data_IF_276326221311
#
_entry.id   IF_276326221311
#
_cell.length_a   1.000
_cell.length_b   1.000
_cell.length_c   1.000
_cell.angle_alpha   90.00
_cell.angle_beta   90.00
_cell.angle_gamma   90.00
#
_symmetry.space_group_name_H-M   'P 1'
#
loop_
_entity.id
_entity.type
_entity.pdbx_description
1 polymer ?
#
# COMPACT_ATOMS: atom_id res chain seq x y z
N UNK A 1 0.22 10.66 42.07
CA UNK A 1 0.54 11.20 40.41
C UNK A 1 1.14 12.04 39.98
N UNK A 2 1.74 12.01 39.09
CA UNK A 2 2.41 13.69 38.53
C UNK A 2 1.12 14.48 38.17
N UNK A 3 1.18 15.52 38.42
CA UNK A 3 0.41 16.23 38.08
C UNK A 3 0.11 16.47 36.75
N UNK A 4 -1.26 17.08 35.85
CA UNK A 4 -1.19 16.69 34.33
C UNK A 4 -0.69 18.00 33.76
N UNK A 5 -0.46 19.55 34.62
CA UNK A 5 0.09 20.16 34.00
C UNK A 5 1.66 20.11 33.94
N UNK A 6 2.16 18.88 34.84
CA UNK A 6 4.28 18.49 34.51
C UNK A 6 4.01 17.54 33.49
N UNK A 7 3.10 16.91 33.23
CA UNK A 7 2.85 15.90 32.14
C UNK A 7 2.35 16.85 30.63
N UNK A 8 1.75 17.91 30.93
CA UNK A 8 1.79 18.40 29.88
C UNK A 8 2.61 19.02 28.92
N UNK A 9 3.59 20.01 29.99
CA UNK A 9 4.87 20.60 30.01
C UNK A 9 5.71 20.05 29.34
N UNK A 10 5.72 18.87 30.28
CA UNK A 10 6.63 17.73 29.80
C UNK A 10 6.57 17.31 27.96
N UNK A 11 5.62 17.45 27.21
CA UNK A 11 5.32 17.05 25.98
C UNK A 11 5.15 18.18 25.23
N UNK A 12 5.62 19.50 25.95
CA UNK A 12 5.95 20.71 24.90
C UNK A 12 7.32 20.67 25.15
N UNK A 13 7.99 20.90 25.93
CA UNK A 13 9.48 20.82 25.65
C UNK A 13 10.34 19.83 24.82
N UNK A 14 9.53 18.67 24.85
CA UNK A 14 9.86 17.67 23.75
C UNK A 14 9.94 17.95 22.51
N UNK A 15 8.74 19.05 21.95
CA UNK A 15 8.73 19.86 20.67
C UNK A 15 10.27 20.02 20.00
N UNK A 16 10.84 20.37 21.15
CA UNK A 16 12.25 20.56 19.90
C UNK A 16 13.68 19.70 20.10
N UNK A 17 13.26 18.43 20.82
CA UNK A 17 14.27 17.38 21.02
C UNK A 17 14.44 16.65 19.72
N UNK A 18 13.42 16.39 19.02
CA UNK A 18 13.50 15.67 17.89
C UNK A 18 13.37 15.91 16.30
N UNK A 19 14.58 16.85 16.05
CA UNK A 19 14.97 17.30 15.08
C UNK A 19 16.00 16.12 14.37
N UNK A 20 15.77 15.60 13.03
CA UNK A 20 16.31 14.64 12.37
C UNK A 20 17.94 14.94 12.16
N UNK A 21 18.79 14.19 12.75
CA UNK A 21 20.07 14.39 12.33
C UNK A 21 20.36 14.27 10.50
N UNK A 22 21.59 15.13 10.47
CA UNK A 22 21.70 14.38 9.22
C UNK A 22 22.36 13.15 8.74
N UNK A 23 22.44 12.38 9.57
CA UNK A 23 22.82 11.13 9.59
C UNK A 23 21.34 10.32 9.44
N UNK A 24 20.22 10.63 10.09
CA UNK A 24 18.73 10.13 9.95
C UNK A 24 18.27 10.32 8.38
N UNK A 25 18.63 12.19 7.87
CA UNK A 25 18.10 12.15 6.46
C UNK A 25 19.09 11.78 5.63
N UNK A 26 20.19 11.51 5.55
CA UNK A 26 20.95 10.43 4.54
C UNK A 26 20.09 9.06 4.22
N UNK A 27 19.86 8.32 5.47
CA UNK A 27 19.93 7.01 5.77
C UNK A 27 18.12 6.99 5.14
N UNK A 28 17.73 8.22 5.24
CA UNK A 28 15.72 7.93 4.59
C UNK A 28 15.96 8.27 3.51
N UNK A 29 17.14 9.12 3.02
CA UNK A 29 17.01 9.24 1.43
C UNK A 29 17.61 8.13 0.48
N UNK A 30 18.65 7.07 0.97
CA UNK A 30 18.94 6.65 0.24
C UNK A 30 18.38 5.35 0.70
N UNK A 31 17.45 4.77 1.26
CA UNK A 31 16.28 4.04 1.07
C UNK A 31 15.02 4.62 0.29
N UNK A 32 14.78 5.96 0.18
CA UNK A 32 13.88 6.25 -0.74
C UNK A 32 14.25 6.26 -2.05
N UNK A 33 15.87 6.66 -2.19
CA UNK A 33 16.29 6.39 -3.29
C UNK A 33 16.40 4.69 -3.87
N UNK A 34 16.97 3.91 -3.35
CA UNK A 34 16.75 2.54 -3.85
C UNK A 34 15.16 1.75 -3.76
N UNK A 35 14.04 2.56 -3.00
CA UNK A 35 13.00 2.30 -3.60
C UNK A 35 12.24 2.65 -4.67
N UNK A 36 12.75 3.93 -4.71
CA UNK A 36 12.93 4.22 -6.21
C UNK A 36 13.20 3.51 -7.30
N UNK A 37 14.44 3.43 -7.71
CA UNK A 37 14.89 2.08 -8.02
C UNK A 37 14.32 0.65 -8.85
N UNK A 38 14.27 0.48 -7.27
CA UNK A 38 13.26 -1.01 -7.60
C UNK A 38 11.95 -0.55 -7.89
N UNK A 39 11.05 -0.03 -7.65
CA UNK A 39 9.82 0.40 -8.08
C UNK A 39 9.94 1.15 -9.39
N UNK A 40 10.90 1.59 -9.86
CA UNK A 40 11.14 2.33 -11.53
C UNK A 40 11.21 0.67 -12.16
N UNK A 41 12.22 -0.15 -12.00
CA UNK A 41 12.49 -1.70 -12.37
C UNK A 41 11.10 -2.29 -12.21
N UNK A 42 10.23 -2.47 -11.38
CA UNK A 42 9.24 -3.16 -11.15
C UNK A 42 8.16 -2.97 -12.17
N UNK A 43 7.99 -1.20 -12.62
CA UNK A 43 7.31 -0.54 -13.27
C UNK A 43 6.99 -1.47 -14.89
N UNK A 44 8.64 -1.42 -14.90
CA UNK A 44 8.42 -1.91 -16.83
C UNK A 44 8.22 -3.76 -16.30
N UNK A 45 8.17 -4.32 -15.26
CA UNK A 45 8.57 -5.86 -15.72
C UNK A 45 6.72 -6.27 -15.35
N UNK A 46 6.27 -7.40 -16.11
CA UNK A 46 4.82 -7.77 -16.00
C UNK A 46 4.49 -8.16 -14.41
N UNK A 47 3.07 -8.11 -13.45
CA UNK A 47 2.14 -7.51 -14.38
C UNK A 47 2.33 -5.94 -14.92
N UNK A 48 2.84 -5.02 -14.10
CA UNK A 48 2.18 -3.60 -15.01
C UNK A 48 3.57 -2.98 -15.72
N UNK A 49 4.18 -3.91 -16.44
CA UNK A 49 5.07 -3.68 -17.13
C UNK A 49 4.83 -4.14 -18.60
N UNK A 50 5.75 -3.99 -19.38
CA UNK A 50 5.75 -4.95 -21.10
C UNK A 50 6.67 -5.84 -21.10
N UNK A 51 7.40 -5.79 -19.96
CA UNK A 51 9.06 -6.85 -20.19
C UNK A 51 8.47 -8.51 -18.88
N UNK A 52 8.44 -9.62 -19.83
CA UNK A 52 8.08 -10.99 -19.03
C UNK A 52 8.99 -11.14 -18.41
N UNK A 53 8.63 -11.74 -17.17
CA UNK A 53 9.26 -12.40 -16.59
C UNK A 53 9.46 -13.60 -16.93
N UNK A 54 10.94 -14.23 -17.17
CA UNK A 54 11.53 -15.62 -17.61
C UNK A 54 10.55 -16.10 -18.24
N UNK A 55 10.63 -15.39 -19.70
CA UNK A 55 10.09 -15.95 -21.07
C UNK A 55 10.23 -17.35 -21.39
N UNK A 56 11.67 -17.52 -20.96
CA UNK A 56 11.96 -18.89 -21.50
C UNK A 56 11.84 -20.37 -20.59
N UNK A 57 11.53 -19.78 -19.84
CA UNK A 57 11.78 -21.36 -18.62
C UNK A 57 10.15 -21.23 -18.71
N UNK A 58 10.44 -23.23 -18.79
CA UNK A 58 9.41 -23.88 -19.24
C UNK A 58 9.11 -24.62 -17.75
N UNK A 59 7.87 -24.76 -17.53
CA UNK A 59 7.37 -25.85 -16.84
C UNK A 59 8.11 -26.89 -16.07
N UNK A 60 8.44 -27.35 -15.12
CA UNK A 60 9.25 -28.40 -14.93
C UNK A 60 8.53 -29.67 -15.13
N UNK A 61 8.61 -30.83 -15.47
CA UNK A 61 8.03 -31.90 -15.88
C UNK A 61 8.50 -32.67 -14.64
N UNK A 62 9.37 -32.82 -14.09
CA UNK A 62 9.86 -33.71 -13.13
C UNK A 62 10.46 -32.76 -11.90
N UNK A 63 10.67 -33.74 -10.77
CA UNK A 63 11.04 -33.28 -9.47
C UNK A 63 12.78 -32.32 -9.67
N UNK A 64 12.95 -33.03 -10.03
CA UNK A 64 15.26 -32.73 -10.68
C UNK A 64 14.91 -31.98 -11.32
N UNK A 65 14.30 -31.79 -12.71
CA UNK A 65 14.10 -30.25 -13.36
C UNK A 65 13.46 -28.97 -12.46
N UNK A 66 12.69 -29.58 -11.56
CA UNK A 66 11.74 -28.59 -10.63
C UNK A 66 13.18 -27.85 -9.51
N UNK A 67 13.56 -28.99 -8.82
CA UNK A 67 14.87 -28.55 -8.02
C UNK A 67 16.23 -27.86 -9.26
N UNK A 68 16.66 -28.34 -10.03
CA UNK A 68 17.43 -27.43 -10.93
C UNK A 68 16.99 -26.23 -11.25
N UNK A 69 15.70 -25.76 -12.02
CA UNK A 69 15.24 -24.70 -11.85
C UNK A 69 15.17 -23.78 -10.30
N UNK A 70 15.01 -24.27 -9.00
CA UNK A 70 15.20 -23.64 -8.11
C UNK A 70 16.64 -23.34 -7.91
N UNK A 71 17.36 -23.84 -8.31
CA UNK A 71 18.83 -23.51 -7.98
C UNK A 71 19.33 -22.29 -9.71
N UNK A 72 18.57 -22.73 -11.03
CA UNK A 72 18.96 -21.35 -11.60
C UNK A 72 18.39 -19.78 -10.69
N UNK A 73 17.14 -20.07 -10.53
CA UNK A 73 16.53 -18.92 -10.02
C UNK A 73 17.08 -17.20 -9.61
N UNK A 74 18.71 -17.92 -8.54
CA UNK A 74 19.29 -16.36 -8.67
C UNK A 74 19.97 -16.13 -9.65
N UNK A 75 20.42 -16.22 -10.82
CA UNK A 75 21.29 -16.34 -11.89
C UNK A 75 20.17 -15.88 -12.68
N UNK A 76 19.12 -16.49 -13.45
CA UNK A 76 18.26 -16.07 -13.88
C UNK A 76 17.61 -14.55 -13.80
N UNK A 77 17.75 -14.22 -11.83
CA UNK A 77 17.24 -12.97 -11.70
C UNK A 77 18.03 -12.30 -12.02
N UNK A 78 18.98 -12.36 -11.80
CA UNK A 78 20.20 -11.33 -12.16
C UNK A 78 20.62 -11.05 -13.41
N UNK A 79 20.25 -11.67 -14.44
CA UNK A 79 19.88 -11.65 -15.27
C UNK A 79 18.85 -10.84 -15.96
N UNK A 80 17.43 -11.32 -15.83
CA UNK A 80 16.69 -10.35 -15.61
C UNK A 80 16.67 -9.01 -15.21
N UNK A 81 17.11 -8.84 -14.05
CA UNK A 81 17.24 -7.26 -13.46
C UNK A 81 18.38 -6.15 -14.22
N UNK A 82 19.94 -7.40 -14.58
CA UNK A 82 20.52 -6.84 -15.18
C UNK A 82 20.43 -6.01 -16.33
N UNK A 83 19.53 -7.30 -17.54
CA UNK A 83 18.99 -7.02 -19.20
C UNK A 83 18.21 -5.72 -18.98
N UNK A 84 17.04 -5.54 -18.04
CA UNK A 84 16.48 -4.92 -17.69
C UNK A 84 16.83 -3.37 -17.71
N UNK A 85 17.45 -3.37 -16.78
CA UNK A 85 18.72 -2.18 -16.61
C UNK A 85 18.86 -1.32 -17.20
N UNK A 86 19.89 -2.50 -18.34
CA UNK A 86 20.25 -1.77 -19.92
C UNK A 86 19.41 -1.15 -20.94
N UNK A 87 18.22 -2.12 -21.23
CA UNK A 87 17.21 -1.64 -21.72
C UNK A 87 16.64 -0.48 -21.12
N UNK A 88 16.11 0.40 -20.04
CA UNK A 88 15.64 1.25 -19.17
C UNK A 88 16.32 2.60 -19.59
N UNK A 89 18.43 1.97 -19.56
CA UNK A 89 18.90 3.10 -20.05
C UNK A 89 19.48 3.18 -21.38
N UNK A 90 18.74 2.60 -22.21
CA UNK A 90 18.70 2.47 -23.93
C UNK A 90 17.61 3.15 -24.75
N UNK A 91 16.14 2.58 -23.94
CA UNK A 91 14.89 2.78 -24.57
C UNK A 91 13.94 4.16 -23.57
N UNK A 92 13.91 4.84 -24.24
CA UNK A 92 13.66 6.12 -23.43
C UNK A 92 11.86 6.06 -23.12
N UNK A 93 11.55 5.23 -24.09
CA UNK A 93 9.71 4.82 -23.93
C UNK A 93 9.23 4.11 -22.42
N UNK A 94 10.38 2.67 -22.21
CA UNK A 94 10.57 1.79 -21.25
C UNK A 94 10.92 2.63 -19.86
N UNK A 95 11.75 3.68 -19.86
CA UNK A 95 12.25 4.60 -19.29
C UNK A 95 11.18 5.41 -18.70
N UNK A 96 10.44 5.89 -19.66
CA UNK A 96 9.16 6.87 -19.43
C UNK A 96 8.36 6.06 -18.75
N UNK A 97 8.11 4.45 -18.96
CA UNK A 97 6.98 4.37 -18.38
C UNK A 97 7.23 3.82 -16.86
N UNK A 98 8.43 3.08 -16.41
CA UNK A 98 8.95 2.57 -15.23
C UNK A 98 9.10 4.42 -14.32
N UNK A 99 9.22 5.51 -14.69
CA UNK A 99 9.28 6.29 -14.08
C UNK A 99 7.99 7.10 -13.72
N UNK A 100 7.06 6.96 -14.97
CA UNK A 100 5.55 7.13 -14.74
C UNK A 100 5.16 6.17 -13.10
N UNK A 101 5.17 5.11 -13.38
CA UNK A 101 4.98 4.20 -11.98
C UNK A 101 5.68 4.72 -10.69
N UNK A 102 6.84 4.96 -10.63
CA UNK A 102 7.58 4.65 -9.62
C UNK A 102 7.30 5.74 -9.07
N UNK A 103 6.96 7.09 -9.78
CA UNK A 103 6.59 8.81 -9.32
C UNK A 103 5.05 8.94 -8.93
N UNK A 104 4.35 7.96 -9.58
CA UNK A 104 2.78 7.90 -9.18
C UNK A 104 3.10 7.20 -8.12
N UNK A 105 3.24 6.45 -7.79
CA UNK A 105 3.66 5.23 -6.45
C UNK A 105 4.04 5.33 -5.27
N UNK A 106 5.01 6.25 -5.67
CA UNK A 106 5.92 6.89 -4.32
C UNK A 106 5.25 7.94 -4.11
N UNK A 107 4.74 8.83 -4.99
CA UNK A 107 3.93 10.01 -4.35
C UNK A 107 3.08 9.45 -3.83
N UNK A 108 2.00 8.96 -3.84
CA UNK A 108 1.27 8.36 -3.35
C UNK A 108 1.49 7.64 -1.62
N UNK A 109 2.29 7.06 -1.59
CA UNK A 109 2.73 6.33 -0.39
C UNK A 109 3.59 7.52 0.57
N UNK A 110 4.54 8.56 0.03
CA UNK A 110 5.05 9.27 0.47
C UNK A 110 3.65 10.72 1.27
N UNK A 111 2.49 10.60 0.66
CA UNK A 111 1.50 11.47 0.99
C UNK A 111 0.93 11.00 1.81
N UNK A 112 0.82 9.49 2.16
CA UNK A 112 0.20 8.85 3.20
C UNK A 112 1.31 8.65 4.27
N UNK A 113 2.51 8.51 4.04
CA UNK A 113 3.46 8.32 5.64
C UNK A 113 3.45 9.97 6.02
N UNK A 114 3.48 11.14 5.48
CA UNK A 114 3.63 12.44 5.08
C UNK A 114 2.21 12.54 6.42
N UNK A 115 0.90 12.37 6.10
CA UNK A 115 0.05 12.51 6.12
C UNK A 115 0.19 12.16 8.44
N UNK A 116 0.90 11.52 8.37
CA UNK A 116 0.67 10.69 9.49
C UNK A 116 1.63 11.56 10.58
N UNK A 117 2.74 11.40 9.93
CA UNK A 117 4.15 12.27 10.21
C UNK A 117 3.36 13.96 10.30
N UNK A 118 3.24 14.70 9.45
CA UNK A 118 2.22 16.23 9.85
C UNK A 118 1.75 16.19 11.17
N UNK A 119 0.23 15.12 11.01
CA UNK A 119 -0.40 14.85 12.55
C UNK A 119 0.31 14.82 13.88
N UNK A 120 1.18 13.34 13.40
CA UNK A 120 2.13 13.42 14.96
C UNK A 120 3.02 14.43 15.24
N UNK A 121 3.10 15.77 14.44
CA UNK A 121 4.20 16.33 14.88
C UNK A 121 3.13 17.85 15.60
N UNK A 122 2.14 17.80 14.88
CA UNK A 122 0.52 18.72 15.37
C UNK A 122 0.25 18.55 16.30
N UNK A 123 0.52 17.26 16.85
CA UNK A 123 0.36 16.85 18.31
C UNK A 123 1.44 16.76 19.61
N UNK A 124 2.60 17.06 18.76
CA UNK A 124 3.69 17.09 19.62
C UNK A 124 4.31 15.68 20.09
N UNK A 125 3.82 14.55 18.89
CA UNK A 125 4.27 13.10 19.07
C UNK A 125 5.42 12.75 18.58
N UNK A 126 6.69 12.71 18.68
CA UNK A 126 7.40 11.97 18.38
C UNK A 126 7.66 10.86 17.28
N UNK A 127 7.78 10.92 16.19
CA UNK A 127 7.64 10.11 14.78
C UNK A 127 9.32 9.72 14.07
N UNK A 128 9.34 8.95 13.24
CA UNK A 128 10.47 8.95 12.67
C UNK A 128 10.28 9.23 11.04
N UNK A 129 11.19 9.87 10.69
CA UNK A 129 10.80 10.19 9.38
C UNK A 129 10.27 8.67 8.62
N UNK A 130 9.55 8.63 6.88
CA UNK A 130 8.97 7.74 6.61
C UNK A 130 10.09 6.87 6.22
N UNK A 131 10.20 5.34 6.43
CA UNK A 131 11.21 4.51 5.98
C UNK A 131 10.17 3.68 4.78
N UNK A 132 11.01 3.86 3.76
CA UNK A 132 10.63 3.26 2.36
C UNK A 132 11.29 2.19 2.46
N UNK A 133 10.98 1.01 2.25
CA UNK A 133 11.58 -0.94 2.13
C UNK A 133 11.11 -0.91 0.71
N UNK A 134 12.30 -1.05 -0.11
CA UNK A 134 13.23 -1.27 -0.91
C UNK A 134 12.88 -3.02 -1.43
N UNK A 135 12.34 -3.71 -2.64
CA UNK A 135 11.59 -4.83 -2.52
C UNK A 135 12.23 -5.52 -3.93
N UNK A 136 13.17 -6.60 -3.83
CA UNK A 136 13.64 -6.66 -5.49
C UNK A 136 11.73 -7.33 -6.18
N UNK A 137 12.01 -7.05 -7.45
CA UNK A 137 10.55 -6.93 -7.80
C UNK A 137 9.77 -8.53 -8.24
N UNK A 138 10.77 -9.75 -7.83
CA UNK A 138 10.47 -10.99 -7.63
C UNK A 138 9.53 -11.23 -6.70
N UNK A 139 10.04 -10.69 -5.49
CA UNK A 139 9.29 -10.44 -4.36
C UNK A 139 8.44 -9.57 -3.99
N UNK A 140 8.28 -8.68 -4.75
CA UNK A 140 7.13 -7.96 -4.41
C UNK A 140 7.36 -7.30 -6.21
N UNK A 141 6.02 -7.74 -6.77
CA UNK A 141 5.62 -6.94 -7.92
C UNK A 141 6.09 -5.64 -7.96
N UNK A 142 5.34 -4.85 -7.20
CA UNK A 142 5.21 -3.34 -7.00
C UNK A 142 6.48 -2.96 -6.96
N UNK A 143 7.95 -3.69 -6.32
CA UNK A 143 9.33 -3.24 -6.43
C UNK A 143 9.49 -2.79 -4.71
N UNK A 144 8.34 -2.30 -3.77
CA UNK A 144 8.32 -1.96 -2.07
C UNK A 144 7.78 -2.48 -1.99
N UNK A 145 8.07 -2.84 -0.27
CA UNK A 145 7.09 -3.51 0.55
C UNK A 145 5.66 -2.14 1.22
N UNK A 146 6.05 -0.72 0.43
CA UNK A 146 5.34 0.04 1.06
C UNK A 146 6.19 1.19 1.54
N UNK A 147 5.59 2.01 2.66
CA UNK A 147 6.40 2.79 3.56
C UNK A 147 5.79 2.86 5.11
N UNK A 148 6.49 3.24 5.94
CA UNK A 148 6.04 3.15 7.74
C UNK A 148 6.47 4.64 7.97
N UNK A 149 5.90 5.03 9.01
CA UNK A 149 6.22 5.54 10.22
C UNK A 149 6.31 4.85 11.28
N UNK A 150 7.60 5.34 12.13
CA UNK A 150 7.45 4.53 13.56
C UNK A 150 7.29 5.57 14.86
N UNK A 151 6.19 5.63 15.49
CA UNK A 151 5.74 6.62 16.42
C UNK A 151 6.73 6.09 17.64
N UNK A 152 7.49 7.17 17.97
CA UNK A 152 7.82 6.47 19.38
C UNK A 152 7.93 7.23 20.80
N UNK A 153 7.13 8.57 20.87
CA UNK A 153 6.49 8.86 22.05
C UNK A 153 4.86 8.55 22.20
N UNK A 154 4.40 8.34 23.10
CA UNK A 154 3.10 7.78 24.26
C UNK A 154 2.09 9.12 23.07
N UNK A 155 0.83 8.32 22.73
CA UNK A 155 -0.34 9.24 22.58
C UNK A 155 -1.00 9.86 22.77
N UNK A 156 -1.18 11.31 23.03
CA UNK A 156 -1.43 11.89 24.56
C UNK A 156 -2.98 11.74 24.39
N UNK A 157 -3.79 11.96 23.60
CA UNK A 157 -5.03 11.59 23.49
C UNK A 157 -5.89 10.50 22.70
N UNK A 158 -6.96 9.93 22.79
CA UNK A 158 -7.62 9.40 22.11
C UNK A 158 -8.05 10.18 20.24
N UNK A 159 -7.93 11.23 20.39
CA UNK A 159 -8.37 12.61 19.62
C UNK A 159 -7.04 12.26 18.78
N UNK A 160 -5.87 12.53 19.37
CA UNK A 160 -4.71 12.36 18.61
C UNK A 160 -4.46 10.74 17.86
N UNK A 161 -4.85 9.77 18.33
CA UNK A 161 -4.67 8.48 17.87
C UNK A 161 -5.65 8.25 17.10
N UNK A 162 -6.74 8.98 17.16
CA UNK A 162 -7.96 9.24 15.66
C UNK A 162 -6.88 9.96 14.34
N UNK A 163 -6.81 11.48 14.68
CA UNK A 163 -6.38 12.11 13.44
C UNK A 163 -4.87 11.83 13.14
N UNK A 164 -3.85 10.91 13.53
CA UNK A 164 -2.89 10.20 13.31
C UNK A 164 -2.79 9.38 12.07
N UNK A 165 -4.01 8.06 12.85
CA UNK A 165 -4.11 7.18 12.52
C UNK A 165 -5.11 7.34 10.88
N UNK A 166 -6.03 8.34 10.87
CA UNK A 166 -6.78 8.62 9.26
C UNK A 166 -6.18 9.91 8.62
N UNK A 167 -5.26 10.27 8.87
CA UNK A 167 -4.24 11.38 8.00
C UNK A 167 -3.49 10.78 7.10
N UNK A 168 -2.79 9.80 7.15
CA UNK A 168 -2.02 9.18 6.11
C UNK A 168 -2.90 8.70 4.98
N UNK A 169 -4.06 8.00 5.25
CA UNK A 169 -4.90 7.24 4.39
C UNK A 169 -5.50 8.57 3.83
N UNK A 170 -6.10 9.39 4.28
CA UNK A 170 -6.65 10.94 3.33
C UNK A 170 -5.40 11.70 2.92
N UNK A 171 -4.30 11.46 3.16
CA UNK A 171 -3.69 12.40 2.32
C UNK A 171 -2.97 11.32 0.93
N UNK A 172 -3.21 10.05 1.33
CA UNK A 172 -2.36 9.67 0.24
C UNK A 172 -3.78 9.25 -1.04
N UNK A 173 -5.07 8.95 -0.81
CA UNK A 173 -5.90 9.18 -1.54
C UNK A 173 -6.28 10.40 -2.07
N UNK A 174 -6.35 11.79 -1.58
CA UNK A 174 -5.78 13.32 -2.34
C UNK A 174 -4.70 12.72 -3.49
N UNK A 175 -3.65 12.45 -3.28
CA UNK A 175 -2.76 11.97 -4.30
C UNK A 175 -2.71 11.02 -5.29
N UNK A 176 -4.01 9.61 -4.69
CA UNK A 176 -3.96 8.73 -5.61
C UNK A 176 -5.20 8.97 -6.90
N UNK A 177 -6.13 9.61 -6.07
CA UNK A 177 -7.65 10.09 -6.86
C UNK A 177 -6.76 11.03 -8.41
N UNK A 178 -6.39 12.31 -8.34
CA UNK A 178 -5.47 12.33 -9.67
C UNK A 178 -5.29 11.39 -10.58
N UNK A 179 -4.09 10.68 -9.93
CA UNK A 179 -3.26 9.67 -10.89
C UNK A 179 -4.26 8.96 -11.61
N UNK A 180 -5.14 8.62 -10.68
CA UNK A 180 -5.92 7.35 -11.55
C UNK A 180 -7.06 7.93 -12.32
N UNK A 181 -7.65 9.27 -12.03
CA UNK A 181 -8.53 10.08 -13.46
C UNK A 181 -7.10 10.24 -14.54
N UNK A 182 -5.78 10.67 -14.48
CA UNK A 182 -4.79 10.91 -15.13
C UNK A 182 -4.62 9.20 -15.64
N UNK A 183 -4.76 8.43 -15.59
CA UNK A 183 -4.81 7.05 -15.81
C UNK A 183 -5.45 6.41 -16.42
N UNK A 184 -7.00 6.72 -15.97
CA UNK A 184 -8.09 6.42 -16.92
C UNK A 184 -8.42 7.49 -18.27
N UNK A 185 -7.81 8.50 -18.11
CA UNK A 185 -7.82 9.54 -19.34
C UNK A 185 -7.08 9.40 -20.60
N UNK A 186 -5.56 8.63 -19.86
CA UNK A 186 -4.98 8.01 -21.01
C UNK A 186 -4.86 6.78 -21.33
N UNK A 187 -5.93 5.63 -20.99
CA UNK A 187 -6.04 4.45 -21.17
C UNK A 187 -6.22 3.76 -22.69
N UNK A 188 -5.51 2.88 -23.04
CA UNK A 188 -5.82 2.85 -24.27
C UNK A 188 -6.63 1.64 -24.91
N UNK A 189 -7.84 2.01 -25.35
CA UNK A 189 -8.78 0.41 -25.31
C UNK A 189 -8.29 -0.43 -26.75
N UNK A 190 -8.64 -1.44 -26.26
CA UNK A 190 -7.96 -2.43 -27.53
C UNK A 190 -9.13 -3.40 -26.96
N UNK A 191 -9.20 -4.30 -27.69
CA UNK A 191 -10.55 -5.59 -27.86
C UNK A 191 -10.03 -6.92 -26.69
N UNK A 192 -11.27 -7.38 -26.29
CA UNK A 192 -10.89 -8.54 -25.53
C UNK A 192 -9.90 -9.24 -25.59
N UNK A 193 -9.37 -9.93 -26.58
CA UNK A 193 -9.17 -10.63 -26.41
C UNK A 193 -6.76 -10.30 -26.74
N UNK A 194 -6.88 -9.09 -27.42
CA UNK A 194 -5.78 -8.32 -26.80
C UNK A 194 -5.34 -8.16 -25.34
N UNK A 195 -6.64 -8.27 -24.60
CA UNK A 195 -6.48 -7.48 -23.17
C UNK A 195 -5.60 -9.26 -22.81
N UNK A 196 -6.32 -10.04 -23.03
CA UNK A 196 -6.32 -11.60 -22.58
C UNK A 196 -5.12 -12.22 -22.96
N UNK A 197 -4.73 -11.86 -24.13
CA UNK A 197 -3.54 -12.09 -24.42
C UNK A 197 -1.73 -11.40 -23.37
N UNK A 198 -2.25 -9.76 -23.31
CA UNK A 198 -1.25 -9.38 -22.59
C UNK A 198 -1.30 -9.51 -21.35
N UNK A 199 -2.26 -9.88 -20.62
CA UNK A 199 -2.47 -10.17 -19.20
C UNK A 199 -1.77 -11.23 -18.68
N UNK A 200 -1.80 -12.21 -19.31
CA UNK A 200 -1.24 -13.89 -19.08
C UNK A 200 -1.92 -14.64 -18.29
N UNK A 201 -3.55 -14.64 -18.52
CA UNK A 201 -4.56 -15.14 -17.80
C UNK A 201 -4.36 -14.46 -16.47
N UNK A 202 -3.74 -13.46 -15.79
CA UNK A 202 -4.18 -12.69 -14.38
C UNK A 202 -5.02 -11.35 -15.06
N UNK A 203 -6.00 -11.35 -14.31
CA UNK A 203 -6.68 -10.16 -13.67
C UNK A 203 -6.53 -10.02 -12.29
N UNK A 204 -7.08 -8.28 -12.88
CA UNK A 204 -6.92 -7.53 -11.77
C UNK A 204 -8.20 -6.74 -11.95
N UNK A 205 -9.00 -6.81 -10.61
CA UNK A 205 -10.43 -6.89 -9.76
C UNK A 205 -10.60 -5.40 -10.08
N UNK A 206 -10.93 -4.24 -10.27
CA UNK A 206 -11.28 -2.81 -10.48
C UNK A 206 -12.26 -2.77 -9.35
N UNK A 207 -11.59 -1.90 -8.68
CA UNK A 207 -11.73 -1.70 -6.93
C UNK A 207 -13.21 -0.16 -7.43
N UNK A 208 -14.38 -0.14 -6.44
CA UNK A 208 -15.61 0.59 -6.67
C UNK A 208 -15.01 2.06 -7.20
N UNK A 209 -14.00 2.71 -6.42
CA UNK A 209 -13.87 4.11 -7.08
C UNK A 209 -13.30 4.38 -8.79
N UNK A 210 -12.56 3.30 -9.40
CA UNK A 210 -12.21 3.05 -10.50
C UNK A 210 -13.43 3.09 -11.51
N UNK A 211 -14.63 1.87 -10.92
CA UNK A 211 -15.48 1.60 -11.71
C UNK A 211 -16.21 2.68 -11.69
N UNK A 212 -16.40 3.44 -10.49
CA UNK A 212 -17.27 5.05 -10.49
C UNK A 212 -16.64 6.21 -11.62
N UNK A 213 -15.45 6.13 -11.68
CA UNK A 213 -14.54 7.16 -12.60
C UNK A 213 -14.61 6.77 -13.69
N UNK A 214 -14.23 5.47 -14.45
CA UNK A 214 -14.51 5.24 -15.85
C UNK A 214 -15.96 4.94 -16.40
N UNK A 215 -16.94 5.19 -15.58
CA UNK A 215 -18.32 5.11 -15.89
C UNK A 215 -18.90 6.84 -16.28
N UNK A 216 -17.99 7.43 -15.19
CA UNK A 216 -18.11 9.22 -15.84
C UNK A 216 -17.44 9.93 -16.79
N UNK A 217 -16.33 9.21 -16.68
CA UNK A 217 -14.78 9.68 -17.84
C UNK A 217 -15.92 8.64 -19.27
N UNK A 218 -16.61 7.75 -19.42
CA UNK A 218 -17.28 7.28 -20.51
C UNK A 218 -16.11 6.44 -20.97
N UNK A 219 -14.91 5.31 -20.13
CA UNK A 219 -14.20 4.39 -20.65
C UNK A 219 -14.43 3.03 -19.94
N UNK A 220 -14.00 1.78 -20.73
CA UNK A 220 -14.45 0.43 -20.01
C UNK A 220 -13.00 -0.04 -19.34
N UNK A 221 -12.84 0.42 -18.14
CA UNK A 221 -11.61 -0.30 -17.89
C UNK A 221 -11.18 -2.09 -17.88
N UNK A 222 -11.94 -2.77 -18.32
CA UNK A 222 -11.76 -4.05 -18.60
C UNK A 222 -11.26 -4.36 -19.82
N UNK A 223 -11.66 -3.53 -20.81
CA UNK A 223 -10.82 -3.84 -22.29
C UNK A 223 -9.66 -2.92 -22.54
N UNK A 224 -8.89 -2.02 -21.35
CA UNK A 224 -7.51 -1.25 -21.42
C UNK A 224 -6.77 -1.90 -20.89
N UNK A 225 -5.66 -1.40 -21.48
CA UNK A 225 -4.55 -1.90 -21.17
C UNK A 225 -4.01 -1.20 -19.71
N UNK A 226 -3.47 -1.88 -18.72
CA UNK A 226 -3.00 -0.97 -17.68
C UNK A 226 -1.92 -0.38 -18.00
N UNK A 227 -1.65 1.16 -17.37
CA UNK A 227 -0.67 2.57 -18.04
C UNK A 227 0.03 2.22 -16.45
N UNK A 228 0.72 2.44 -16.44
CA UNK A 228 1.81 3.07 -15.33
C UNK A 228 0.98 3.60 -14.24
N UNK A 229 0.42 5.14 -14.46
CA UNK A 229 -0.48 5.39 -13.83
C UNK A 229 -1.38 4.52 -13.19
N UNK A 230 -2.69 3.67 -14.07
CA UNK A 230 -3.63 3.03 -13.53
C UNK A 230 -2.76 1.85 -12.81
N UNK A 231 -1.62 1.54 -12.95
CA UNK A 231 -1.12 -0.14 -12.01
C UNK A 231 -0.72 1.04 -10.52
N UNK A 232 -0.12 2.10 -10.62
CA UNK A 232 0.35 2.78 -9.66
C UNK A 232 -1.01 2.88 -8.78
N UNK A 233 -2.19 3.30 -9.01
CA UNK A 233 -2.96 3.98 -8.56
C UNK A 233 -4.04 2.59 -7.72
N UNK A 234 -4.24 1.96 -8.70
CA UNK A 234 -4.41 0.50 -8.39
C UNK A 234 -3.71 -0.11 -7.15
N UNK A 235 -2.57 -0.48 -6.91
CA UNK A 235 -1.43 -0.82 -6.31
C UNK A 235 -1.78 0.46 -4.43
N UNK A 236 -2.13 1.70 -5.01
CA UNK A 236 -2.23 2.49 -4.07
C UNK A 236 -3.59 2.87 -2.96
N UNK A 237 -4.65 1.91 -4.26
CA UNK A 237 -5.75 2.17 -3.71
C UNK A 237 -5.77 0.26 -2.91
N UNK A 238 -5.20 -0.64 -3.16
CA UNK A 238 -4.97 -1.78 -2.20
C UNK A 238 -4.30 -2.09 -1.28
N UNK A 239 -3.27 -0.63 -0.86
CA UNK A 239 -2.49 -0.15 0.14
C UNK A 239 -3.41 0.56 0.99
N UNK A 240 -4.29 1.52 0.37
CA UNK A 240 -4.97 2.62 1.29
C UNK A 240 -6.28 1.61 1.65
N UNK A 241 -6.64 0.50 0.98
CA UNK A 241 -7.74 -0.38 1.85
C UNK A 241 -7.23 -1.26 3.10
N UNK A 242 -6.05 -1.87 2.53
CA UNK A 242 -5.77 -2.51 3.91
C UNK A 242 -5.47 -1.78 4.89
N UNK A 243 -4.75 -1.06 5.04
CA UNK A 243 -4.37 0.13 5.93
C UNK A 243 -5.87 0.46 6.92
N UNK A 244 -6.83 0.90 5.86
CA UNK A 244 -7.58 1.20 6.78
C UNK A 244 -9.15 -0.18 7.50
N UNK A 245 -8.14 -1.53 7.18
CA UNK A 245 -9.02 -2.78 7.67
C UNK A 245 -8.60 -2.48 9.02
N UNK A 246 -10.08 -2.68 9.94
CA UNK A 246 -10.10 -1.93 11.49
C UNK A 246 -9.55 -3.48 12.17
N UNK A 247 -7.89 -3.64 12.24
CA UNK A 247 -7.72 -4.86 13.14
C UNK A 247 -6.39 -4.03 13.43
N UNK A 248 -5.74 -4.32 14.31
CA UNK A 248 -4.62 -4.27 15.43
C UNK A 248 -4.08 -2.93 15.11
N UNK A 249 -2.83 -2.80 14.82
CA UNK A 249 -2.22 -1.47 14.87
C UNK A 249 -2.51 -0.75 13.41
N UNK A 250 -3.44 -0.97 12.25
CA UNK A 250 -3.47 -0.47 10.86
C UNK A 250 -4.24 0.60 11.64
N UNK A 251 -4.32 1.65 10.31
CA UNK A 251 -4.77 2.84 10.43
C UNK A 251 -6.52 2.88 10.60
N UNK A 252 -6.86 1.66 10.14
CA UNK A 252 -8.86 1.43 10.34
C UNK A 252 -8.74 1.22 11.94
N UNK A 253 -7.80 0.32 12.43
CA UNK A 253 -7.80 -0.31 13.99
C UNK A 253 -8.07 0.77 14.65
N UNK A 254 -6.84 2.02 14.70
CA UNK A 254 -6.55 3.55 15.10
C UNK A 254 -8.00 3.92 15.27
N UNK A 255 -8.64 4.23 13.87
CA UNK A 255 -10.21 5.01 14.31
C UNK A 255 -10.85 4.37 14.72
N UNK A 256 -11.10 2.82 14.87
CA UNK A 256 -12.06 1.78 15.37
C UNK A 256 -11.91 2.27 16.51
N UNK A 257 -10.95 1.89 16.93
CA UNK A 257 -10.40 2.50 18.56
C UNK A 257 -10.86 3.84 19.50
N UNK A 258 -10.22 4.57 18.51
CA UNK A 258 -10.68 5.78 18.64
C UNK A 258 -12.05 6.28 18.66
N UNK A 259 -12.95 5.89 17.75
CA UNK A 259 -14.14 5.84 18.02
C UNK A 259 -14.99 5.19 18.89
N UNK A 260 -15.04 3.65 19.01
CA UNK A 260 -15.84 3.05 19.85
C UNK A 260 -14.96 2.00 20.68
N UNK A 261 -13.85 2.59 21.00
CA UNK A 261 -12.89 1.80 22.01
C UNK A 261 -12.45 0.48 21.94
N UNK A 262 -11.68 -0.01 23.31
CA UNK A 262 -10.65 -1.54 23.40
C UNK A 262 -12.07 -2.82 22.70
N UNK A 263 -12.93 -2.65 23.19
CA UNK A 263 -13.76 -3.81 23.52
C UNK A 263 -14.05 -4.31 22.01
N UNK A 264 -14.36 -3.32 21.27
CA UNK A 264 -15.05 -2.85 19.50
C UNK A 264 -14.11 -3.24 18.93
N UNK A 265 -12.65 -2.28 18.73
CA UNK A 265 -11.50 -2.72 18.00
C UNK A 265 -11.09 -4.21 18.48
N UNK A 266 -11.05 -4.83 19.66
CA UNK A 266 -10.92 -6.25 19.65
C UNK A 266 -11.89 -6.83 18.86
N UNK A 267 -13.07 -7.07 18.72
CA UNK A 267 -14.24 -7.61 18.04
C UNK A 267 -14.27 -7.71 16.41
N UNK A 268 -14.03 -6.25 16.25
CA UNK A 268 -13.87 -5.82 14.74
C UNK A 268 -12.50 -6.26 13.74
N UNK A 269 -11.49 -6.18 14.90
CA UNK A 269 -10.06 -7.13 14.21
C UNK A 269 -10.29 -8.86 13.78
N UNK A 270 -10.94 -9.31 14.60
CA UNK A 270 -11.51 -10.43 14.72
C UNK A 270 -12.52 -11.04 13.42
N UNK A 271 -13.60 -10.12 13.30
CA UNK A 271 -14.31 -10.20 12.19
C UNK A 271 -13.65 -9.90 11.15
N UNK A 272 -12.80 -8.53 10.82
CA UNK A 272 -12.00 -8.48 9.35
C UNK A 272 -10.62 -9.99 9.22
N UNK A 273 -10.40 -10.29 10.35
CA UNK A 273 -9.74 -11.76 10.21
C UNK A 273 -10.51 -12.64 9.52
N UNK A 274 -11.67 -13.22 10.28
CA UNK A 274 -12.18 -13.93 9.80
C UNK A 274 -13.17 -13.83 8.15
N UNK A 275 -13.67 -12.22 8.26
CA UNK A 275 -13.64 -12.56 6.63
C UNK A 275 -12.79 -12.30 5.63
N UNK A 276 -11.58 -12.13 5.66
CA UNK A 276 -10.11 -12.00 5.39
C UNK A 276 -9.72 -13.54 4.77
N UNK A 277 -10.21 -14.26 5.47
CA UNK A 277 -9.73 -16.00 5.67
C UNK A 277 -11.05 -16.24 4.99
N UNK A 278 -11.98 -15.86 4.85
CA UNK A 278 -12.98 -17.10 3.87
C UNK A 278 -12.68 -16.20 2.85
N UNK A 279 -12.62 -14.83 2.42
CA UNK A 279 -12.04 -14.48 1.19
C UNK A 279 -10.90 -15.07 0.57
N UNK A 280 -10.26 -15.47 1.44
CA UNK A 280 -8.93 -16.38 0.76
C UNK A 280 -9.50 -17.14 0.32
N UNK A 281 -10.14 -18.16 1.01
CA UNK A 281 -10.44 -19.63 0.81
C UNK A 281 -11.50 -19.03 -0.64
N UNK A 282 -12.41 -18.43 -0.89
CA UNK A 282 -13.44 -18.36 -1.88
C UNK A 282 -12.42 -18.43 -3.04
N UNK A 283 -11.45 -16.96 -2.43
CA UNK A 283 -10.90 -16.42 -3.94
C UNK A 283 -9.73 -17.65 -4.13
N UNK A 284 -9.39 -18.93 -3.87
CA UNK A 284 -8.44 -19.96 -4.18
C UNK A 284 -9.67 -21.05 -5.09
N UNK A 285 -11.12 -20.92 -4.68
CA UNK A 285 -11.66 -21.99 -5.12
C UNK A 285 -12.25 -21.28 -6.72
N UNK A 286 -12.72 -19.87 -6.24
CA UNK A 286 -13.57 -19.19 -7.28
C UNK A 286 -12.58 -18.93 -8.23
N UNK A 287 -11.63 -18.26 -8.23
CA UNK A 287 -10.92 -17.79 -9.13
C UNK A 287 -8.94 -18.40 -8.92
N UNK A 288 -8.78 -19.58 -8.55
CA UNK A 288 -7.63 -20.11 -8.33
C UNK A 288 -6.78 -19.18 -8.04
N UNK A 289 -7.19 -17.83 -6.91
CA UNK A 289 -6.14 -16.72 -6.63
C UNK A 289 -5.53 -16.76 -5.17
N UNK A 290 -4.21 -16.80 -4.73
CA UNK A 290 -3.68 -17.01 -3.71
C UNK A 290 -3.37 -15.81 -2.80
N UNK A 291 -3.76 -14.62 -3.31
CA UNK A 291 -3.78 -13.25 -2.93
C UNK A 291 -4.51 -13.21 -1.66
N UNK A 292 -5.61 -13.60 -1.63
CA UNK A 292 -5.82 -13.38 -0.07
C UNK A 292 -5.47 -14.07 1.46
N UNK A 293 -4.36 -15.21 0.72
CA UNK A 293 -4.20 -15.73 1.95
C UNK A 293 -2.81 -15.20 2.21
N UNK A 294 -2.00 -13.80 2.17
CA UNK A 294 -1.07 -12.92 2.31
C UNK A 294 -1.67 -12.13 3.26
N UNK A 295 -2.70 -11.57 2.72
CA UNK A 295 -3.87 -10.63 3.66
C UNK A 295 -4.05 -11.32 4.69
N UNK A 296 -4.27 -12.49 4.82
CA UNK A 296 -5.44 -13.16 5.85
C UNK A 296 -3.66 -13.28 7.06
N UNK A 297 -2.48 -13.87 6.72
CA UNK A 297 -1.33 -13.77 7.71
C UNK A 297 -1.49 -12.77 7.85
N UNK A 298 -1.13 -11.63 7.10
CA UNK A 298 -0.38 -10.15 7.38
C UNK A 298 -1.47 -9.75 8.98
N UNK A 299 -3.03 -9.97 8.55
CA UNK A 299 -4.00 -9.69 9.89
C UNK A 299 -3.63 -10.54 10.87
N UNK A 300 -2.93 -11.46 10.82
CA UNK A 300 -2.64 -12.74 12.18
C UNK A 300 -1.66 -12.25 12.80
N UNK A 301 -0.74 -11.58 11.94
CA UNK A 301 0.40 -11.41 12.64
C UNK A 301 0.18 -9.76 13.17
N UNK A 302 -0.93 -8.96 12.36
CA UNK A 302 -1.00 -7.54 13.46
C UNK A 302 -2.58 -7.66 14.56
N UNK A 303 -2.76 -8.93 14.32
CA UNK A 303 -3.87 -8.50 15.86
C UNK A 303 -3.39 -9.29 17.08
N UNK A 304 -2.36 -9.81 17.04
CA UNK A 304 -0.81 -10.45 18.08
C UNK A 304 -0.07 -9.00 18.72
N UNK A 305 -0.33 -8.07 17.94
CA UNK A 305 0.55 -6.49 18.56
C UNK A 305 -0.54 -5.68 18.44
N UNK A 306 -0.68 -5.57 20.25
CA UNK A 306 -1.63 -4.51 21.38
C UNK A 306 -1.68 -3.28 21.02
N UNK A 307 -2.69 -3.08 20.40
CA UNK A 307 -2.97 -1.14 20.77
C UNK A 307 -2.53 -0.08 21.62
N UNK A 308 -1.52 0.38 21.20
CA UNK A 308 -1.20 1.52 22.40
C UNK A 308 -2.24 2.65 22.67
N UNK A 309 -2.46 2.24 24.71
CA UNK A 309 -3.45 3.00 24.60
C UNK A 309 -3.06 4.62 25.17
N UNK A 310 -4.05 5.34 24.59
CA UNK A 310 -4.03 6.90 25.12
C UNK A 310 -3.52 7.46 26.86
N UNK A 311 -3.02 8.67 26.84
CA UNK A 311 -3.04 9.45 28.17
C UNK A 311 -4.73 9.34 28.48
N UNK A 312 -5.21 10.45 27.64
CA UNK A 312 -6.31 10.74 27.89
C UNK A 312 -7.49 10.23 26.77
N UNK A 313 -8.12 9.52 27.62
CA UNK A 313 -9.50 9.05 27.07
C UNK A 313 -10.65 9.15 26.78
N UNK A 314 -10.60 10.72 26.16
CA UNK A 314 -11.96 11.59 25.76
C UNK A 314 -12.68 11.22 24.40
N UNK A 315 -14.11 11.03 24.65
CA UNK A 315 -14.84 10.88 23.36
C UNK A 315 -14.24 11.54 22.25
N UNK A 316 -14.63 10.99 20.97
CA UNK A 316 -14.56 11.64 19.43
C UNK A 316 -15.16 13.46 19.58
N UNK A 317 -15.01 14.89 19.14
CA UNK A 317 -16.32 15.61 18.77
C UNK A 317 -17.11 15.13 17.28
N UNK A 318 -17.87 15.57 17.56
CA UNK A 318 -18.57 15.84 15.77
C UNK A 318 -17.52 15.90 14.50
N UNK A 319 -16.96 17.11 14.31
CA UNK A 319 -15.99 17.07 13.25
C UNK A 319 -15.05 15.48 13.09
N UNK A 320 -14.73 15.07 13.90
CA UNK A 320 -13.85 13.72 13.85
C UNK A 320 -15.04 12.55 13.41
N UNK A 321 -15.99 12.66 13.93
CA UNK A 321 -17.04 11.66 13.47
C UNK A 321 -17.29 11.77 12.05
N UNK A 322 -17.40 13.05 11.69
CA UNK A 322 -17.79 13.52 10.04
C UNK A 322 -16.49 12.51 8.86
N UNK A 323 -15.32 12.90 9.75
CA UNK A 323 -13.98 12.69 9.16
C UNK A 323 -13.84 10.62 8.88
N UNK A 324 -14.22 10.30 9.95
CA UNK A 324 -14.65 8.97 10.27
C UNK A 324 -15.57 8.31 9.01
N UNK A 325 -16.58 9.13 8.53
CA UNK A 325 -17.51 8.72 7.77
C UNK A 325 -16.89 8.93 6.60
N UNK A 326 -16.17 9.55 6.81
CA UNK A 326 -15.42 10.03 5.17
C UNK A 326 -14.17 8.73 4.79
N UNK A 327 -13.47 8.35 6.13
CA UNK A 327 -12.70 7.52 5.79
C UNK A 327 -12.79 6.55 5.31
N UNK A 328 -14.20 5.89 5.83
CA UNK A 328 -15.01 4.66 5.68
C UNK A 328 -15.63 4.62 4.10
N UNK A 329 -15.33 5.56 3.95
CA UNK A 329 -16.51 5.98 2.51
C UNK A 329 -14.85 5.42 1.54
N UNK A 330 -13.62 6.10 1.74
CA UNK A 330 -12.41 5.78 1.51
C UNK A 330 -12.37 4.15 1.03
N UNK A 331 -12.26 3.66 2.41
CA UNK A 331 -11.85 2.10 2.53
C UNK A 331 -13.19 1.43 1.18
N UNK A 332 -14.30 1.63 1.36
CA UNK A 332 -15.55 0.98 0.46
C UNK A 332 -14.71 1.36 -0.85
N UNK A 333 -14.89 2.44 -1.03
CA UNK A 333 -14.08 2.86 -2.61
C UNK A 333 -12.91 2.41 -3.15
N UNK A 334 -11.77 1.80 -2.22
CA UNK A 334 -10.68 1.32 -2.59
C UNK A 334 -10.52 -0.33 -2.51
N UNK A 335 -11.50 -0.62 -1.44
CA UNK A 335 -11.74 -2.37 -1.26
C UNK A 335 -12.03 -3.39 -2.41
N UNK A 336 -11.28 -4.05 -2.59
CA UNK A 336 -11.45 -5.21 -3.59
C UNK A 336 -11.17 -7.22 -2.72
N UNK A 337 -12.46 -7.23 -1.91
CA UNK A 337 -12.33 -8.67 -1.80
C UNK A 337 -10.97 -9.73 -2.74
N UNK A 338 -11.64 -9.71 -3.84
CA UNK A 338 -10.41 -10.54 -4.87
C UNK A 338 -9.73 -9.77 -5.46
N UNK A 339 -8.52 -8.96 -5.20
CA UNK A 339 -7.60 -8.00 -6.36
C UNK A 339 -7.10 -8.49 -6.96
N UNK A 340 -6.78 -10.02 -7.08
CA UNK A 340 -6.24 -10.63 -8.26
C UNK A 340 -6.73 -11.75 -8.46
N UNK A 341 -7.36 -12.20 -9.64
CA UNK A 341 -7.92 -13.54 -9.75
C UNK A 341 -7.13 -14.52 -11.36
N UNK A 342 -6.68 -15.67 -11.26
CA UNK A 342 -6.38 -16.09 -12.52
C UNK A 342 -6.74 -16.76 -13.06
N UNK A 343 -7.12 -16.62 -14.56
CA UNK A 343 -8.38 -17.39 -15.46
C UNK A 343 -7.66 -18.00 -15.92
#
# INVERSE_FOLDING_TARGET
MPDLNTLTNQFFDRREAMRPSAWTWTKHLALFLAAFITVTIAGTLQPFGSIEIFPNVQDPQNWAEGFNLILSLPALYFHLIFDTTVRLLTDFKLLKDGLSFSVSLLAILTAHEAGHYVACRLYGVDATLPYFIPMPPLLSPAGTLGAFIKIVSPLPSRRAVFDIGVAGPIAGFVVLAPVLIYGLLTMVQVSPAQVEAANGGLHFADPLLTQILAKIIGVNPSLGYLNPFLSAAWIGMLVTSLNLIPSGQLDGGHAVYSIFGERVHFWTGRIAFGAMALFSVLGWFLYSSPSGLLFTILLAVMMRVRHPEPIINAPLNLPRKVVAVLTLLIFILCFVPFPIQVK
#
